data_IF_608408171201
#
_entry.id   IF_608408171201
#
_cell.length_a   1.000
_cell.length_b   1.000
_cell.length_c   1.000
_cell.angle_alpha   90.00
_cell.angle_beta   90.00
_cell.angle_gamma   90.00
#
_symmetry.space_group_name_H-M   'P 1'
#
loop_
_entity.id
_entity.type
_entity.pdbx_description
1 polymer ?
#
# COMPACT_ATOMS: atom_id res chain seq x y z
N UNK A 1 -21.86 -6.45 -12.97
CA UNK A 1 -20.66 -6.42 -12.05
C UNK A 1 -20.13 -5.11 -11.70
N UNK A 2 -19.52 -4.58 -10.65
CA UNK A 2 -18.86 -3.43 -10.11
C UNK A 2 -17.32 -3.93 -10.45
N UNK A 3 -16.57 -3.29 -10.81
CA UNK A 3 -15.18 -4.11 -11.13
C UNK A 3 -14.33 -3.09 -10.33
N UNK A 4 -13.74 -3.19 -9.19
CA UNK A 4 -12.99 -2.73 -8.06
C UNK A 4 -11.41 -3.24 -8.64
N UNK A 5 -10.90 -2.21 -8.77
CA UNK A 5 -8.94 -2.87 -8.39
C UNK A 5 -7.95 -1.33 -8.31
N UNK A 6 -6.97 -1.97 -8.00
CA UNK A 6 -5.56 -1.00 -7.48
C UNK A 6 -4.89 -1.32 -6.10
N UNK A 7 -5.22 -0.47 -5.53
CA UNK A 7 -4.12 -0.28 -3.79
C UNK A 7 -5.42 -0.88 -3.18
N UNK A 8 -4.70 -1.88 -2.73
CA UNK A 8 -5.51 -2.19 -1.32
C UNK A 8 -5.88 -1.89 -0.28
N UNK A 9 -6.87 -1.99 0.25
CA UNK A 9 -7.60 -1.46 1.68
C UNK A 9 -8.59 -2.28 2.26
N UNK A 10 -8.27 -2.86 3.55
CA UNK A 10 -9.33 -3.23 4.71
C UNK A 10 -10.58 -2.54 4.04
N UNK A 11 -10.79 -1.52 3.95
CA UNK A 11 -11.88 -0.83 3.94
C UNK A 11 -12.59 -1.17 2.87
N UNK A 12 -11.87 -1.54 1.85
CA UNK A 12 -12.78 -1.66 0.41
C UNK A 12 -13.48 -3.40 0.64
N UNK A 13 -13.00 -4.46 1.25
CA UNK A 13 -13.26 -5.70 1.89
C UNK A 13 -14.51 -5.17 2.85
N UNK A 14 -14.53 -4.45 3.62
CA UNK A 14 -15.65 -4.41 4.09
C UNK A 14 -16.88 -3.89 3.52
N UNK A 15 -16.83 -2.63 2.83
CA UNK A 15 -17.88 -2.31 1.49
C UNK A 15 -18.61 -3.10 1.00
N UNK A 16 -17.29 -3.69 0.29
CA UNK A 16 -18.00 -5.25 -0.72
C UNK A 16 -18.67 -6.00 -0.03
N UNK A 17 -18.31 -6.19 1.42
CA UNK A 17 -19.30 -7.20 2.29
C UNK A 17 -20.64 -6.50 2.46
N UNK A 18 -20.76 -5.40 3.22
CA UNK A 18 -21.73 -4.72 3.46
C UNK A 18 -22.59 -4.41 1.83
N UNK A 19 -21.94 -4.46 0.64
CA UNK A 19 -22.67 -4.04 -0.79
C UNK A 19 -23.28 -5.37 -0.94
N UNK A 20 -22.57 -6.34 -0.50
CA UNK A 20 -23.30 -8.24 -0.68
C UNK A 20 -24.37 -8.15 -0.30
N UNK A 21 -24.86 -7.99 1.52
CA UNK A 21 -25.81 -7.70 2.22
C UNK A 21 -26.69 -7.43 1.88
N UNK A 22 -26.38 -5.88 1.68
CA UNK A 22 -27.62 -5.13 1.11
C UNK A 22 -28.42 -4.81 -0.13
N UNK A 23 -27.48 -5.54 -1.55
CA UNK A 23 -27.94 -5.26 -3.00
C UNK A 23 -27.48 -6.78 -3.22
N UNK A 24 -28.56 -7.65 -3.35
CA UNK A 24 -28.53 -9.59 -3.69
C UNK A 24 -27.95 -9.36 -5.38
N UNK A 25 -28.62 -7.95 -5.99
CA UNK A 25 -27.98 -8.17 -7.37
C UNK A 25 -26.96 -7.20 -7.88
N UNK A 26 -25.97 -6.99 -6.28
CA UNK A 26 -25.40 -6.16 -6.47
C UNK A 26 -23.65 -7.27 -6.78
N UNK A 27 -22.84 -7.45 -7.89
CA UNK A 27 -21.79 -8.65 -7.89
C UNK A 27 -20.60 -7.57 -7.71
N UNK A 28 -19.64 -7.48 -7.32
CA UNK A 28 -18.64 -7.14 -7.05
C UNK A 28 -17.52 -7.65 -7.47
N UNK A 29 -16.73 -7.51 -8.01
CA UNK A 29 -14.91 -7.96 -8.58
C UNK A 29 -13.41 -7.44 -8.02
N UNK A 30 -13.11 -7.45 -6.76
CA UNK A 30 -11.97 -7.17 -6.65
C UNK A 30 -10.58 -7.82 -6.34
N UNK A 31 -9.89 -6.62 -7.51
CA UNK A 31 -8.38 -6.88 -7.29
C UNK A 31 -7.64 -6.26 -6.77
N UNK A 32 -6.32 -6.44 -6.31
CA UNK A 32 -5.30 -5.96 -6.09
C UNK A 32 -3.52 -5.81 -6.64
N UNK A 33 -3.79 -4.84 -7.85
CA UNK A 33 -2.51 -4.26 -8.53
C UNK A 33 -1.93 -3.87 -8.07
N UNK A 34 -1.85 -2.48 -7.30
CA UNK A 34 -1.31 -1.63 -6.69
C UNK A 34 -1.92 -0.38 -7.69
N UNK A 35 -1.43 0.71 -7.08
CA UNK A 35 -1.87 1.87 -7.40
C UNK A 35 -2.04 2.17 -8.61
N UNK A 36 -0.25 2.34 -9.14
CA UNK A 36 -0.66 2.19 -11.08
C UNK A 36 -1.34 1.34 -11.74
N UNK A 37 -1.62 0.15 -10.94
CA UNK A 37 -2.19 -0.75 -11.96
C UNK A 37 -3.69 -0.76 -11.88
N UNK A 38 -3.89 0.01 -11.13
CA UNK A 38 -5.49 0.67 -10.89
C UNK A 38 -5.89 2.20 -11.91
N UNK A 39 -4.70 2.60 -11.86
CA UNK A 39 -5.07 3.91 -13.21
C UNK A 39 -4.84 3.29 -14.45
N UNK A 40 -4.23 2.05 -15.00
CA UNK A 40 -4.13 1.97 -16.28
C UNK A 40 -5.53 0.96 -16.30
N UNK A 41 -5.95 0.61 -15.42
CA UNK A 41 -6.98 -0.59 -15.80
C UNK A 41 -8.46 0.53 -15.44
N UNK A 42 -8.24 1.47 -14.85
CA UNK A 42 -9.77 2.82 -14.84
C UNK A 42 -9.57 3.28 -16.73
N UNK A 43 -8.15 3.56 -17.00
CA UNK A 43 -7.66 4.27 -18.70
C UNK A 43 -7.96 2.83 -19.67
N UNK A 44 -8.25 1.93 -19.35
CA UNK A 44 -8.28 1.12 -20.37
C UNK A 44 -9.89 0.50 -20.13
N UNK A 45 -10.59 1.05 -19.15
CA UNK A 45 -12.12 0.37 -19.36
C UNK A 45 -12.11 -0.75 -18.57
N UNK A 46 -11.11 -1.46 -17.87
CA UNK A 46 -10.84 -2.43 -17.40
C UNK A 46 -11.91 -2.75 -16.26
N UNK A 47 -11.84 -1.82 -15.35
CA UNK A 47 -12.26 -1.53 -14.16
C UNK A 47 -12.85 -0.36 -13.74
N UNK A 48 -14.46 -0.29 -13.16
CA UNK A 48 -14.96 0.75 -13.10
C UNK A 48 -14.52 1.62 -11.62
N UNK A 49 -13.65 1.27 -10.84
CA UNK A 49 -12.60 1.74 -9.89
C UNK A 49 -11.77 1.48 -9.47
N UNK A 50 -10.51 2.82 -9.33
CA UNK A 50 -9.05 2.05 -8.94
C UNK A 50 -9.14 2.90 -7.74
N UNK A 51 -8.09 1.95 -7.02
CA UNK A 51 -8.05 2.53 -5.58
C UNK A 51 -6.65 3.17 -5.52
N UNK A 52 -6.05 4.26 -5.35
CA UNK A 52 -4.88 4.84 -5.56
C UNK A 52 -3.97 5.44 -4.38
N UNK A 53 -3.41 5.50 -4.15
CA UNK A 53 -2.09 6.17 -3.03
C UNK A 53 -0.45 6.43 -3.36
N UNK A 54 -0.54 7.48 -4.43
CA UNK A 54 0.83 7.85 -4.95
C UNK A 54 1.13 9.01 -4.24
N UNK A 55 2.33 9.50 -4.08
CA UNK A 55 2.67 10.43 -3.38
C UNK A 55 3.34 11.28 -4.77
N UNK A 56 3.37 12.14 -5.14
CA UNK A 56 4.45 13.13 -6.15
C UNK A 56 5.11 13.99 -5.43
N UNK A 57 6.41 13.34 -5.50
CA UNK A 57 7.60 13.89 -4.40
C UNK A 57 7.90 15.58 -4.60
N UNK A 58 7.43 15.98 -5.56
CA UNK A 58 7.53 17.39 -5.95
C UNK A 58 6.71 18.22 -5.48
N UNK A 59 5.15 18.38 -5.20
CA UNK A 59 4.20 19.06 -4.84
C UNK A 59 3.95 18.27 -3.36
N UNK A 60 4.75 17.21 -3.14
CA UNK A 60 3.97 16.52 -1.64
C UNK A 60 2.57 16.15 -1.76
N UNK A 61 2.00 16.18 -2.87
CA UNK A 61 0.46 16.27 -2.81
C UNK A 61 0.24 14.22 -3.27
N UNK A 62 -0.98 13.82 -3.03
CA UNK A 62 -1.37 12.36 -3.35
C UNK A 62 -2.29 12.70 -4.84
N UNK A 63 -1.97 11.15 -5.40
CA UNK A 63 -2.78 10.66 -6.60
C UNK A 63 -2.64 11.95 -8.02
N UNK A 64 -2.91 12.96 -7.93
CA UNK A 64 -3.37 14.45 -8.79
C UNK A 64 -2.73 13.76 -10.15
N UNK A 65 -1.06 14.51 -9.46
CA UNK A 65 -0.03 14.21 -10.55
C UNK A 65 -0.37 13.23 -11.34
N UNK A 66 -0.53 11.83 -10.88
CA UNK A 66 -0.25 10.71 -11.55
C UNK A 66 -1.62 10.63 -12.40
N UNK A 67 -2.91 10.59 -11.86
CA UNK A 67 -4.48 10.81 -12.75
C UNK A 67 -3.89 11.60 -14.00
N UNK A 68 -3.46 12.99 -13.55
CA UNK A 68 -3.47 14.01 -14.77
C UNK A 68 -2.38 13.24 -15.56
N UNK A 69 -1.17 12.63 -15.56
CA UNK A 69 -0.47 12.27 -16.10
C UNK A 69 -0.72 11.21 -17.26
N UNK A 70 -1.63 10.05 -16.64
CA UNK A 70 -1.68 9.08 -17.48
C UNK A 70 -3.30 9.00 -17.30
N UNK A 71 -4.20 9.53 -17.49
CA UNK A 71 -5.30 10.35 -17.69
C UNK A 71 -5.44 11.51 -18.40
N UNK A 72 -4.79 12.04 -19.01
CA UNK A 72 -4.94 13.31 -19.72
C UNK A 72 -6.03 13.69 -20.23
N UNK A 73 -6.61 13.00 -21.11
CA UNK A 73 -7.75 12.97 -21.41
C UNK A 73 -9.09 13.34 -20.64
N UNK A 74 -9.26 13.03 -19.37
CA UNK A 74 -10.03 13.12 -18.56
C UNK A 74 -11.04 12.05 -18.28
N UNK A 75 -12.41 12.23 -18.14
CA UNK A 75 -13.24 11.14 -17.91
C UNK A 75 -13.40 10.83 -16.73
N UNK A 76 -12.62 10.75 -15.51
CA UNK A 76 -12.40 10.59 -14.59
C UNK A 76 -12.39 11.16 -13.26
N UNK A 77 -13.15 10.68 -11.74
CA UNK A 77 -13.49 11.35 -10.72
C UNK A 77 -12.78 11.17 -10.31
N UNK A 78 -12.10 11.57 -9.16
CA UNK A 78 -11.12 11.41 -7.94
C UNK A 78 -11.97 11.18 -6.79
N UNK A 79 -11.93 10.80 -6.30
CA UNK A 79 -12.70 10.58 -4.52
C UNK A 79 -12.25 10.44 -3.79
N UNK A 80 -12.36 11.10 -2.51
CA UNK A 80 -11.09 11.09 -1.20
C UNK A 80 -12.17 9.61 -0.62
N UNK A 81 -11.05 8.32 -0.21
CA UNK A 81 -12.04 7.40 0.60
C UNK A 81 -11.85 7.06 1.54
N UNK A 82 -10.31 7.08 2.34
CA UNK A 82 -9.69 7.07 3.42
C UNK A 82 -8.20 8.06 3.67
N UNK A 83 -8.01 8.05 4.61
CA UNK A 83 -6.76 8.67 5.25
C UNK A 83 -6.13 7.53 6.11
N UNK A 84 -4.97 7.30 5.90
CA UNK A 84 -4.73 5.90 6.47
C UNK A 84 -3.00 6.64 7.06
N UNK A 85 -2.46 6.42 8.42
CA UNK A 85 -0.99 6.22 8.55
C UNK A 85 -0.48 5.00 8.21
N UNK A 86 0.61 5.54 7.30
CA UNK A 86 1.86 4.49 6.98
C UNK A 86 2.98 4.54 7.51
N UNK A 87 3.66 3.19 8.00
CA UNK A 87 4.72 3.08 9.00
C UNK A 87 5.46 1.53 8.81
N UNK A 88 6.46 1.45 9.41
CA UNK A 88 6.92 0.13 9.71
C UNK A 88 6.32 -0.83 10.91
N UNK A 89 5.87 -1.78 10.17
CA UNK A 89 5.52 -3.03 10.94
C UNK A 89 6.67 -4.12 11.64
N UNK A 90 6.56 -3.87 12.93
CA UNK A 90 7.99 -4.66 13.64
C UNK A 90 7.15 -6.06 14.22
N UNK A 91 7.68 -6.83 14.74
CA UNK A 91 7.47 -8.06 15.81
C UNK A 91 6.62 -7.25 16.76
N UNK A 92 5.96 -7.74 17.68
CA UNK A 92 4.95 -7.14 19.00
C UNK A 92 6.13 -6.70 20.33
N UNK A 93 6.18 -6.08 20.60
CA UNK A 93 7.15 -5.00 21.08
C UNK A 93 8.54 -4.76 21.19
N UNK A 94 8.91 -4.51 19.67
CA UNK A 94 9.78 -4.56 18.89
C UNK A 94 11.15 -4.82 19.69
N UNK A 95 11.86 -6.06 19.54
CA UNK A 95 12.87 -6.34 20.00
C UNK A 95 14.09 -6.12 19.01
N UNK A 96 13.93 -5.53 18.15
CA UNK A 96 15.17 -5.58 17.35
C UNK A 96 15.05 -3.62 17.52
N UNK A 97 14.74 -2.74 18.46
CA UNK A 97 14.24 -1.26 18.54
C UNK A 97 14.56 -0.78 17.46
N UNK A 98 13.82 -1.29 16.48
CA UNK A 98 13.92 -0.21 14.82
C UNK A 98 12.83 0.87 14.96
N UNK A 99 13.11 2.25 14.86
CA UNK A 99 12.66 3.38 15.11
C UNK A 99 12.35 4.24 13.99
N UNK A 100 12.91 3.54 12.44
CA UNK A 100 12.47 4.30 11.20
C UNK A 100 13.59 3.11 10.03
N UNK A 101 13.66 4.34 8.74
CA UNK A 101 14.23 3.46 7.51
C UNK A 101 15.91 3.13 7.80
N UNK A 102 16.54 4.18 8.52
CA UNK A 102 17.70 3.43 8.88
C UNK A 102 18.26 2.51 9.21
N UNK A 103 17.62 1.62 9.92
CA UNK A 103 17.35 0.59 11.06
C UNK A 103 17.44 -0.35 10.25
N UNK A 104 16.48 -0.30 9.22
CA UNK A 104 16.27 -1.18 8.14
C UNK A 104 17.80 -1.89 7.45
N UNK A 105 18.77 -1.61 7.40
CA UNK A 105 20.11 -1.76 6.83
C UNK A 105 20.48 -3.19 7.43
N UNK A 106 20.41 -4.19 7.29
CA UNK A 106 20.87 -5.79 7.32
C UNK A 106 19.91 -6.43 8.05
N UNK A 107 18.74 -5.70 8.13
CA UNK A 107 17.49 -6.57 8.32
C UNK A 107 16.69 -7.08 7.08
N UNK A 108 15.83 -8.60 7.44
CA UNK A 108 15.13 -9.45 6.31
C UNK A 108 13.86 -8.04 6.52
N UNK A 109 13.47 -7.71 5.41
CA UNK A 109 12.91 -6.89 4.96
C UNK A 109 11.50 -7.32 4.37
N UNK A 110 10.29 -7.52 3.84
CA UNK A 110 9.35 -7.66 3.64
C UNK A 110 8.97 -6.44 2.73
N UNK A 111 8.83 -6.46 1.18
CA UNK A 111 8.45 -5.02 0.53
C UNK A 111 7.07 -5.79 0.09
N UNK A 112 6.05 -4.07 -0.27
CA UNK A 112 5.24 -4.16 -1.46
C UNK A 112 5.77 -4.52 -2.74
N UNK A 113 4.65 -4.60 -4.02
CA UNK A 113 4.97 -5.07 -4.84
C UNK A 113 5.57 -3.68 -5.78
N UNK A 114 6.07 -3.99 -6.67
CA UNK A 114 6.71 -2.57 -7.58
C UNK A 114 4.93 -2.12 -8.52
N UNK A 115 4.94 -0.80 -8.04
CA UNK A 115 3.77 0.32 -8.58
C UNK A 115 2.75 0.31 -7.46
N UNK A 116 2.82 -0.23 -6.03
CA UNK A 116 2.30 0.09 -5.12
C UNK A 116 2.80 1.30 -4.22
N UNK A 117 1.48 2.27 -3.97
CA UNK A 117 2.11 3.56 -3.24
C UNK A 117 3.03 3.40 -1.94
N UNK A 118 3.05 2.09 -1.31
CA UNK A 118 3.72 2.34 -0.54
C UNK A 118 5.16 1.91 -0.75
N UNK A 119 5.47 1.17 -1.72
CA UNK A 119 7.00 0.87 -2.36
C UNK A 119 7.12 2.23 -2.87
N UNK A 120 6.73 3.05 -4.03
CA UNK A 120 7.14 4.30 -3.91
C UNK A 120 7.52 4.90 -2.82
N UNK A 121 6.57 5.22 -1.54
CA UNK A 121 6.67 5.96 -0.31
C UNK A 121 8.29 5.46 0.38
N UNK A 122 8.50 3.86 0.08
CA UNK A 122 9.69 3.70 0.76
C UNK A 122 10.87 4.05 -0.19
N UNK A 123 10.81 3.54 -1.45
CA UNK A 123 11.95 4.30 -2.80
C UNK A 123 11.99 5.63 -2.28
N UNK A 124 11.49 6.71 -1.96
CA UNK A 124 11.61 8.01 -1.62
C UNK A 124 12.06 8.19 -0.45
N UNK A 125 11.56 7.54 1.13
CA UNK A 125 12.08 7.52 2.34
C UNK A 125 14.07 7.34 2.20
N UNK A 126 14.21 5.96 1.45
CA UNK A 126 15.59 5.44 1.29
C UNK A 126 16.27 6.83 0.58
N UNK A 127 15.45 7.33 -0.20
CA UNK A 127 16.58 8.32 -1.23
C UNK A 127 16.94 9.09 -0.26
N UNK A 128 15.45 9.70 0.39
CA UNK A 128 16.46 10.90 1.37
C UNK A 128 17.32 10.51 2.91
N UNK A 129 17.14 9.31 3.58
CA UNK A 129 18.23 8.89 3.89
C UNK A 129 19.48 8.72 3.71
N UNK A 130 19.45 8.50 2.55
CA UNK A 130 20.90 8.18 1.76
C UNK A 130 20.97 7.00 1.43
N UNK A 131 19.61 6.30 1.63
CA UNK A 131 20.51 4.84 1.18
C UNK A 131 19.75 4.07 -0.02
N UNK A 132 20.20 2.73 -0.32
CA UNK A 132 19.21 2.14 -1.41
C UNK A 132 18.76 1.17 -1.73
N UNK A 133 17.94 0.45 -2.27
CA UNK A 133 17.53 -0.87 -2.19
C UNK A 133 18.68 -1.87 -1.85
N UNK A 134 19.60 -1.44 -2.53
CA UNK A 134 20.36 -3.04 -2.43
C UNK A 134 20.87 -2.89 -0.95
N UNK A 135 20.94 -1.97 0.12
CA UNK A 135 21.63 -2.27 1.71
C UNK A 135 20.91 -2.69 2.41
N UNK A 136 19.47 -3.09 1.82
CA UNK A 136 18.20 -3.72 2.51
C UNK A 136 18.06 -5.02 1.64
N UNK A 137 18.74 -5.96 2.65
CA UNK A 137 18.00 -7.42 2.86
C UNK A 137 16.69 -7.92 2.64
N UNK A 138 16.40 -8.73 0.62
CA UNK A 138 14.74 -8.81 0.90
C UNK A 138 13.74 -7.54 0.63
N UNK A 139 14.62 -6.88 -0.17
CA UNK A 139 13.92 -5.52 -0.56
C UNK A 139 13.34 -5.82 -2.20
N UNK A 140 13.98 -6.67 -2.54
CA UNK A 140 13.21 -7.24 -3.55
C UNK A 140 12.33 -8.81 -3.58
N UNK A 141 11.87 -9.07 -2.16
CA UNK A 141 11.24 -9.91 -1.32
C UNK A 141 9.98 -9.15 -1.85
N UNK A 142 8.64 -9.27 -2.56
CA UNK A 142 7.70 -9.04 -2.42
C UNK A 142 6.19 -9.72 -2.45
N UNK A 143 5.24 -8.41 -1.51
CA UNK A 143 3.86 -9.18 -1.15
C UNK A 143 2.66 -7.92 -1.43
N UNK A 144 1.44 -8.52 -2.11
CA UNK A 144 0.71 -7.98 -3.30
C UNK A 144 -0.33 -6.98 -1.58
N UNK A 145 -0.36 -7.36 -0.66
CA UNK A 145 -1.19 -6.79 0.37
C UNK A 145 -0.61 -6.19 1.85
N UNK A 146 -1.14 -5.24 2.18
CA UNK A 146 -0.64 -5.02 3.31
C UNK A 146 -0.85 -6.25 4.64
N UNK A 147 -1.79 -7.05 4.46
CA UNK A 147 -1.70 -8.20 5.69
C UNK A 147 -0.90 -9.08 5.03
N UNK A 148 -0.42 -9.37 3.71
CA UNK A 148 0.25 -10.19 3.54
C UNK A 148 1.78 -9.96 3.97
N UNK A 149 2.24 -8.72 3.81
CA UNK A 149 3.18 -8.16 4.75
C UNK A 149 3.56 -8.48 6.00
N UNK A 150 2.08 -7.79 7.03
CA UNK A 150 2.34 -8.06 8.03
C UNK A 150 2.45 -9.58 8.53
N UNK A 151 1.70 -10.37 7.96
CA UNK A 151 1.92 -12.09 8.21
C UNK A 151 3.49 -12.32 7.89
N UNK A 152 3.73 -11.91 7.10
CA UNK A 152 5.01 -12.28 6.73
C UNK A 152 6.28 -12.02 8.17
N UNK A 153 5.34 -10.88 9.01
CA UNK A 153 6.58 -10.20 10.06
C UNK A 153 5.95 -11.00 11.21
N UNK A 154 4.42 -10.98 11.48
CA UNK A 154 4.28 -12.09 12.13
C UNK A 154 4.37 -13.26 12.54
N UNK A 155 5.19 -14.17 11.48
CA UNK A 155 5.54 -15.03 11.26
C UNK A 155 7.28 -15.58 11.62
N UNK A 156 7.84 -14.15 11.74
CA UNK A 156 8.85 -14.15 11.96
C UNK A 156 10.25 -14.50 11.03
N UNK A 157 9.30 -14.50 9.48
CA UNK A 157 9.72 -14.38 8.13
C UNK A 157 10.92 -13.53 7.44
N UNK A 158 10.18 -11.94 8.00
CA UNK A 158 10.75 -10.69 8.11
C UNK A 158 11.20 -10.34 9.48
N UNK A 159 11.84 -8.99 9.51
CA UNK A 159 12.06 -8.32 10.71
C UNK A 159 10.98 -7.50 10.46
N UNK A 160 11.15 -7.03 9.19
CA UNK A 160 9.79 -4.81 9.17
C UNK A 160 9.62 -5.73 7.54
N UNK A 161 8.85 -4.74 7.70
CA UNK A 161 8.15 -4.55 6.20
C UNK A 161 6.94 -3.11 6.28
N UNK A 162 6.89 -2.53 5.47
CA UNK A 162 6.12 -0.83 5.26
C UNK A 162 4.78 -1.35 5.25
N UNK A 163 3.91 -0.62 5.90
CA UNK A 163 2.76 -1.22 5.69
C UNK A 163 1.40 0.15 6.62
N UNK A 164 0.08 -0.45 6.60
CA UNK A 164 -0.64 0.55 7.29
C UNK A 164 -0.62 0.25 8.74
N UNK A 165 -1.38 1.24 9.80
CA UNK A 165 -1.45 0.94 11.37
C UNK A 165 -2.62 -0.27 11.40
N UNK A 166 -3.74 0.00 10.36
CA UNK A 166 -4.70 -1.55 10.59
C UNK A 166 -4.01 -2.88 9.98
N UNK A 167 -3.40 -2.96 9.17
CA UNK A 167 -2.87 -4.44 9.18
C UNK A 167 -1.70 -4.63 10.23
N UNK A 168 -0.95 -3.50 11.03
CA UNK A 168 -0.18 -4.42 12.19
C UNK A 168 -0.95 -4.74 12.79
N UNK A 169 -2.45 -3.86 13.35
CA UNK A 169 -3.66 -4.31 14.46
C UNK A 169 -4.17 -5.28 14.25
N UNK A 170 -4.12 -5.88 13.00
CA UNK A 170 -4.57 -7.56 13.17
C UNK A 170 -3.66 -8.53 13.26
N UNK A 171 -2.62 -8.27 13.06
CA UNK A 171 -1.51 -9.62 13.61
C UNK A 171 -0.86 -8.76 15.08
N UNK A 172 -1.48 -7.93 15.84
CA UNK A 172 -0.24 -7.48 17.08
C UNK A 172 0.91 -7.35 17.05
N UNK A 173 0.91 -6.65 15.90
CA UNK A 173 2.37 -6.00 15.45
C UNK A 173 2.46 -4.53 16.24
N UNK A 174 3.83 -4.20 16.43
CA UNK A 174 4.44 -2.95 16.67
C UNK A 174 4.64 -2.06 15.83
N UNK A 175 3.45 -0.67 15.57
CA UNK A 175 3.90 -0.09 14.22
C UNK A 175 4.32 1.05 14.78
N UNK A 176 5.69 1.68 13.80
CA UNK A 176 6.46 2.76 14.37
C UNK A 176 5.85 3.62 12.94
N UNK A 177 4.78 4.61 12.94
CA UNK A 177 4.49 5.77 12.11
C UNK A 177 5.61 6.06 11.70
N UNK A 178 5.63 6.66 10.03
CA UNK A 178 6.04 7.37 9.32
C UNK A 178 5.45 8.74 8.86
N UNK A 179 4.18 8.03 8.18
CA UNK A 179 3.30 9.75 7.42
C UNK A 179 1.81 8.80 7.35
N UNK A 180 0.97 9.88 7.45
CA UNK A 180 -0.33 10.40 7.09
C UNK A 180 -0.84 10.43 5.48
#
# INVERSE_FOLDING_TARGET
>A
TLVITGSHDPLIDEIIDIMRRTWSDCFVASSHVGSMGGIMAVKRAEAHLGGVHLLDETSGAYNLAYVRKYIPEGGVQLVRCVQRTQGLMVAKDNPLGIRGIKELVGLRYVNRQKGSGTRILLDYLLKQAGLSGAEIRGYEREEITHTAVAAAVASGTADAGMGILAAARIYDLTFIPICE
#
